data_IF_790361369266
#
_entry.id   IF_790361369266
#
_cell.length_a   1.000
_cell.length_b   1.000
_cell.length_c   1.000
_cell.angle_alpha   90.00
_cell.angle_beta   90.00
_cell.angle_gamma   90.00
#
_symmetry.space_group_name_H-M   'P 1'
#
loop_
_entity.id
_entity.type
_entity.pdbx_description
1 polymer ?
#
# COMPACT_ATOMS: atom_id res chain seq x y z
N UNK A 1 -70.35 -34.29 15.82
CA UNK A 1 -70.18 -34.27 17.60
C UNK A 1 -68.91 -34.47 17.80
N UNK A 2 -68.33 -33.94 18.23
CA UNK A 2 -66.65 -33.75 18.31
C UNK A 2 -66.35 -33.85 19.79
N UNK A 3 -65.72 -35.16 20.01
CA UNK A 3 -65.38 -36.01 20.75
C UNK A 3 -64.18 -35.70 21.44
N UNK A 4 -64.02 -34.75 22.46
CA UNK A 4 -62.97 -34.31 23.23
C UNK A 4 -62.84 -34.96 23.82
N UNK A 5 -61.47 -35.70 23.91
CA UNK A 5 -60.61 -36.85 24.78
C UNK A 5 -59.96 -35.06 25.91
N UNK A 6 -60.27 -35.21 27.39
CA UNK A 6 -59.84 -34.61 28.07
C UNK A 6 -58.50 -35.28 28.48
N UNK A 7 -57.63 -33.98 27.92
CA UNK A 7 -56.11 -34.32 28.01
C UNK A 7 -55.37 -34.68 29.93
N UNK A 8 -55.02 -35.43 30.23
CA UNK A 8 -54.60 -35.67 31.50
C UNK A 8 -54.08 -34.46 31.99
N UNK A 9 -53.71 -33.45 33.14
CA UNK A 9 -52.97 -32.25 33.21
C UNK A 9 -51.19 -33.03 33.65
N UNK A 10 -50.88 -34.27 33.94
CA UNK A 10 -49.66 -34.03 33.24
C UNK A 10 -49.42 -34.88 31.58
N UNK A 11 -50.18 -34.69 31.14
CA UNK A 11 -49.92 -34.99 29.12
C UNK A 11 -49.97 -33.46 29.06
N UNK A 12 -50.86 -32.88 29.69
CA UNK A 12 -50.42 -31.31 28.90
C UNK A 12 -49.14 -30.67 29.58
N UNK A 13 -48.66 -30.86 30.87
CA UNK A 13 -47.12 -30.91 31.63
C UNK A 13 -46.27 -30.84 30.40
N UNK A 14 -46.19 -32.45 30.16
CA UNK A 14 -45.06 -33.09 29.19
C UNK A 14 -45.24 -32.09 28.33
N UNK A 15 -46.38 -32.36 27.28
CA UNK A 15 -46.43 -31.22 25.89
C UNK A 15 -46.00 -30.18 25.81
N UNK A 16 -46.18 -29.19 26.69
CA UNK A 16 -45.92 -28.10 26.91
C UNK A 16 -44.50 -28.08 27.26
N UNK A 17 -43.67 -28.94 28.39
CA UNK A 17 -42.24 -28.98 28.22
C UNK A 17 -41.45 -29.14 26.68
N UNK A 18 -42.34 -30.11 25.96
CA UNK A 18 -41.76 -30.77 24.52
C UNK A 18 -42.00 -29.40 23.74
N UNK A 19 -43.05 -28.75 23.81
CA UNK A 19 -42.44 -27.63 22.79
C UNK A 19 -41.96 -26.37 23.27
N UNK A 20 -41.75 -26.01 24.40
CA UNK A 20 -41.07 -25.22 25.11
C UNK A 20 -39.53 -25.89 24.64
N UNK A 21 -38.90 -27.14 24.82
CA UNK A 21 -37.41 -27.68 24.64
C UNK A 21 -37.64 -27.62 22.76
N UNK A 22 -38.66 -27.77 21.89
CA UNK A 22 -38.47 -27.52 20.72
C UNK A 22 -38.54 -26.14 20.36
N UNK A 23 -39.22 -24.93 20.76
CA UNK A 23 -38.47 -23.55 20.68
C UNK A 23 -37.50 -23.05 21.12
N UNK A 24 -36.74 -23.69 21.98
CA UNK A 24 -35.85 -23.32 22.76
C UNK A 24 -34.41 -23.77 21.59
N UNK A 25 -34.71 -24.81 21.64
CA UNK A 25 -33.75 -25.48 20.43
C UNK A 25 -33.63 -24.76 18.86
N UNK A 26 -35.13 -24.53 18.48
CA UNK A 26 -35.24 -24.29 16.88
C UNK A 26 -34.27 -22.41 17.09
N UNK A 27 -34.71 -21.92 18.21
CA UNK A 27 -34.27 -20.67 18.74
C UNK A 27 -32.77 -20.76 18.47
N UNK A 28 -31.85 -21.09 19.03
CA UNK A 28 -30.63 -21.77 19.78
C UNK A 28 -29.94 -21.94 18.06
N UNK A 29 -30.48 -22.74 17.79
CA UNK A 29 -30.30 -23.52 15.95
C UNK A 29 -30.39 -22.34 14.97
N UNK A 30 -30.89 -21.30 15.02
CA UNK A 30 -31.15 -20.30 13.96
C UNK A 30 -30.51 -19.27 14.66
N UNK A 31 -30.13 -18.70 15.59
CA UNK A 31 -29.18 -18.22 16.34
C UNK A 31 -27.63 -18.42 15.91
N UNK A 32 -27.35 -19.93 16.43
CA UNK A 32 -25.97 -20.30 16.14
C UNK A 32 -26.08 -20.27 14.49
N UNK A 33 -26.75 -20.59 13.68
CA UNK A 33 -27.00 -20.55 12.01
C UNK A 33 -26.23 -18.79 11.44
N UNK A 34 -27.02 -17.90 12.26
CA UNK A 34 -26.77 -16.45 12.36
C UNK A 34 -25.07 -15.84 12.29
N UNK A 35 -24.73 -16.24 13.32
CA UNK A 35 -23.54 -16.49 13.73
C UNK A 35 -22.06 -17.53 12.94
N UNK A 36 -22.92 -18.23 11.95
CA UNK A 36 -21.91 -18.83 11.39
C UNK A 36 -21.98 -20.42 11.76
N UNK A 37 -22.64 -20.70 12.68
CA UNK A 37 -22.01 -22.56 13.23
C UNK A 37 -23.01 -23.45 12.08
N UNK A 38 -22.58 -24.40 11.76
CA UNK A 38 -21.58 -25.05 12.12
C UNK A 38 -19.96 -24.47 11.16
N UNK A 39 -20.52 -23.89 10.17
CA UNK A 39 -18.51 -23.92 9.36
C UNK A 39 -17.95 -22.81 9.56
N UNK A 40 -18.28 -21.95 10.50
CA UNK A 40 -17.50 -20.53 10.62
C UNK A 40 -16.96 -21.25 12.27
N UNK A 41 -17.80 -21.01 13.21
CA UNK A 41 -17.60 -21.22 14.23
C UNK A 41 -18.01 -22.76 15.23
N UNK A 42 -17.09 -23.83 15.18
CA UNK A 42 -17.17 -24.94 15.82
C UNK A 42 -17.11 -24.81 17.04
N UNK A 43 -18.12 -24.76 18.13
CA UNK A 43 -17.90 -24.80 19.57
C UNK A 43 -16.70 -25.39 19.99
N UNK A 44 -16.54 -25.08 20.70
CA UNK A 44 -15.25 -26.14 22.00
C UNK A 44 -15.77 -27.74 21.28
N UNK A 45 -14.49 -28.22 20.24
CA UNK A 45 -14.40 -29.20 20.40
C UNK A 45 -14.34 -31.03 20.97
N UNK A 46 -14.87 -31.28 21.29
CA UNK A 46 -15.07 -32.51 21.92
C UNK A 46 -14.77 -33.85 21.20
N UNK A 47 -13.99 -33.23 19.78
CA UNK A 47 -13.54 -34.66 19.17
C UNK A 47 -12.43 -34.03 18.43
N UNK A 48 -11.04 -34.34 18.32
CA UNK A 48 -9.83 -33.51 17.80
C UNK A 48 -10.16 -33.91 16.17
N UNK A 49 -10.38 -32.89 15.22
CA UNK A 49 -10.86 -32.71 14.09
C UNK A 49 -9.44 -33.55 13.35
N UNK A 50 -9.63 -35.14 12.97
CA UNK A 50 -8.57 -35.57 12.37
C UNK A 50 -8.26 -35.07 10.88
N UNK A 51 -9.12 -33.93 10.55
CA UNK A 51 -8.42 -33.24 9.33
C UNK A 51 -7.11 -31.79 9.88
N UNK A 52 -6.87 -31.93 10.87
CA UNK A 52 -5.86 -30.99 11.58
C UNK A 52 -4.72 -31.63 10.93
N UNK A 53 -4.70 -33.22 10.00
CA UNK A 53 -3.65 -33.26 9.32
C UNK A 53 -2.93 -32.80 7.87
N UNK A 54 -3.83 -32.18 7.14
CA UNK A 54 -3.73 -31.33 5.94
C UNK A 54 -4.17 -30.02 5.83
N UNK A 55 -4.89 -29.53 7.07
CA UNK A 55 -5.15 -28.14 7.47
C UNK A 55 -4.44 -26.82 7.50
N UNK A 56 -4.32 -26.09 6.75
CA UNK A 56 -3.24 -24.56 7.10
C UNK A 56 -3.26 -24.41 8.00
N UNK A 57 -2.46 -24.10 9.06
CA UNK A 57 -2.16 -23.57 10.55
C UNK A 57 -3.09 -22.25 10.59
N UNK A 58 -3.84 -22.26 11.84
CA UNK A 58 -4.63 -21.08 11.94
C UNK A 58 -3.51 -19.95 13.11
N UNK A 59 -2.92 -18.82 12.21
CA UNK A 59 -3.14 -17.92 13.83
C UNK A 59 -3.35 -17.38 14.19
N UNK A 60 -3.17 -17.26 15.90
CA UNK A 60 -3.85 -17.13 17.37
C UNK A 60 -3.57 -16.11 17.90
N UNK A 61 -3.65 -14.85 17.60
CA UNK A 61 -3.00 -13.87 18.06
C UNK A 61 -3.93 -13.69 19.13
N UNK A 62 -3.78 -13.26 20.38
CA UNK A 62 -4.82 -13.15 21.50
C UNK A 62 -4.56 -11.61 21.50
N UNK A 63 -6.16 -11.27 21.49
CA UNK A 63 -6.74 -9.83 21.34
C UNK A 63 -7.52 -9.49 22.40
N UNK A 64 -7.37 -8.71 23.52
CA UNK A 64 -6.38 -8.08 23.96
C UNK A 64 -4.70 -8.62 23.71
N UNK A 65 -3.70 -8.71 23.95
CA UNK A 65 -2.49 -8.93 24.44
C UNK A 65 -2.09 -9.19 25.56
N UNK A 66 -0.98 -10.14 25.70
CA UNK A 66 -0.87 -10.51 27.58
C UNK A 66 -0.05 -8.87 27.83
N UNK A 67 -0.64 -8.70 28.90
CA UNK A 67 0.16 -7.49 29.79
C UNK A 67 1.47 -7.87 30.03
N UNK A 68 2.45 -7.77 29.47
CA UNK A 68 4.03 -8.15 29.74
C UNK A 68 4.86 -6.61 29.48
N UNK A 69 4.76 -5.92 30.57
CA UNK A 69 5.46 -4.88 30.96
C UNK A 69 7.10 -5.00 30.82
N UNK A 70 7.79 -4.48 29.87
CA UNK A 70 9.29 -3.87 29.87
C UNK A 70 9.59 -3.43 30.65
N UNK A 71 9.23 -1.93 30.91
CA UNK A 71 10.04 -0.93 32.07
C UNK A 71 8.93 -0.42 32.88
N UNK A 72 9.58 -0.03 34.19
CA UNK A 72 8.46 0.71 35.58
C UNK A 72 7.53 1.46 35.14
N UNK A 73 7.42 2.10 34.08
CA UNK A 73 6.58 3.03 33.78
C UNK A 73 5.44 2.14 33.06
N UNK A 74 5.49 1.13 32.27
CA UNK A 74 4.49 0.57 31.79
C UNK A 74 3.93 -1.06 32.75
N UNK A 75 4.22 -1.10 34.11
CA UNK A 75 3.99 -1.75 34.94
C UNK A 75 2.80 -0.34 35.60
N UNK A 76 3.42 0.62 35.91
CA UNK A 76 2.52 1.56 36.60
C UNK A 76 1.27 1.92 35.82
N UNK A 77 1.59 2.91 34.65
CA UNK A 77 0.80 3.24 33.57
C UNK A 77 -0.09 2.03 33.10
N UNK A 78 -0.15 0.81 32.58
CA UNK A 78 -0.24 -0.17 31.86
C UNK A 78 0.84 0.06 30.73
N UNK A 79 0.97 -1.54 29.86
CA UNK A 79 1.40 -1.70 29.54
C UNK A 79 0.91 -1.52 27.70
N UNK A 80 1.99 -1.07 26.89
CA UNK A 80 1.63 -0.59 25.31
C UNK A 80 1.18 -1.87 24.64
N UNK A 81 -0.24 -2.01 23.94
CA UNK A 81 -0.44 -3.41 23.11
C UNK A 81 0.47 -3.48 22.24
N UNK A 82 1.36 -4.62 21.78
CA UNK A 82 2.12 -4.60 20.95
C UNK A 82 1.32 -6.09 19.69
N UNK A 83 1.29 -5.47 18.62
CA UNK A 83 0.54 -6.34 17.48
C UNK A 83 1.50 -8.00 17.04
N UNK A 84 0.73 -8.44 17.34
CA UNK A 84 1.33 -10.05 16.40
C UNK A 84 1.21 -10.30 15.67
N UNK A 85 1.72 -9.42 14.81
CA UNK A 85 1.80 -10.21 13.43
C UNK A 85 2.61 -10.57 12.53
N UNK A 86 1.83 -11.71 11.47
CA UNK A 86 2.79 -12.35 10.85
C UNK A 86 4.02 -11.88 9.96
N UNK A 87 5.11 -13.12 10.56
CA UNK A 87 6.19 -12.23 10.19
C UNK A 87 7.00 -12.66 8.44
N UNK A 88 7.38 -11.68 7.91
CA UNK A 88 8.12 -12.19 6.52
C UNK A 88 9.62 -12.79 6.55
N UNK A 89 9.59 -13.90 6.27
CA UNK A 89 11.29 -14.54 5.74
C UNK A 89 12.26 -13.64 4.63
N UNK A 90 13.01 -12.98 4.78
CA UNK A 90 13.30 -12.40 3.33
C UNK A 90 14.72 -13.67 2.98
N UNK A 91 15.09 -13.74 1.71
CA UNK A 91 16.13 -14.46 1.62
C UNK A 91 16.36 -14.17 0.29
N UNK A 92 17.51 -14.08 -0.14
CA UNK A 92 18.38 -14.12 -1.46
C UNK A 92 18.63 -15.30 -2.17
N UNK A 93 18.88 -15.37 -3.42
CA UNK A 93 19.00 -16.52 -4.10
C UNK A 93 20.06 -16.32 -5.55
N UNK A 94 21.15 -16.55 -6.01
CA UNK A 94 21.61 -16.40 -7.16
C UNK A 94 20.84 -16.77 -8.47
N UNK A 95 19.82 -17.54 -7.86
CA UNK A 95 18.71 -17.83 -9.28
C UNK A 95 17.41 -16.98 -8.93
N UNK A 96 16.56 -16.98 -7.83
CA UNK A 96 15.40 -16.54 -7.74
C UNK A 96 15.94 -14.74 -7.56
N UNK A 97 16.82 -13.96 -7.65
CA UNK A 97 17.38 -12.78 -7.61
C UNK A 97 17.12 -12.13 -5.88
N UNK A 98 16.78 -10.83 -5.99
CA UNK A 98 16.85 -9.87 -4.37
C UNK A 98 15.78 -9.44 -4.12
N UNK A 99 14.91 -9.93 -3.08
CA UNK A 99 14.18 -8.95 -2.88
C UNK A 99 12.85 -9.87 -2.69
N UNK A 100 13.43 -11.43 -2.66
CA UNK A 100 12.82 -12.43 -2.33
C UNK A 100 12.01 -12.94 -1.08
N UNK A 101 10.72 -13.09 -0.85
CA UNK A 101 10.12 -13.57 0.55
C UNK A 101 9.25 -14.29 0.26
N UNK A 102 9.15 -15.32 1.73
CA UNK A 102 8.33 -16.35 2.06
C UNK A 102 7.53 -15.23 3.30
N UNK A 103 6.29 -15.88 3.45
CA UNK A 103 5.10 -16.10 4.46
C UNK A 103 4.98 -17.41 4.75
N UNK A 104 4.54 -17.51 6.34
CA UNK A 104 3.88 -18.87 6.58
C UNK A 104 2.14 -19.01 6.63
N UNK A 105 2.12 -20.18 5.17
CA UNK A 105 0.67 -19.76 4.59
C UNK A 105 -0.39 -20.20 5.82
N UNK A 106 -0.51 -19.32 6.59
CA UNK A 106 -1.96 -19.32 7.64
C UNK A 106 -3.61 -19.02 6.87
N UNK A 107 -4.57 -19.51 7.07
CA UNK A 107 -5.51 -19.87 6.69
C UNK A 107 -6.36 -18.19 6.80
N UNK A 108 -5.77 -17.51 7.88
CA UNK A 108 -6.46 -16.33 8.27
C UNK A 108 -5.37 -15.01 7.76
N UNK A 109 -4.79 -15.54 7.37
CA UNK A 109 -3.71 -14.11 7.04
C UNK A 109 -4.52 -13.47 5.45
N UNK A 110 -4.93 -11.71 5.83
CA UNK A 110 -5.64 -11.24 5.27
C UNK A 110 -4.20 -10.36 4.76
N UNK A 111 -4.94 -10.30 2.96
CA UNK A 111 -4.02 -9.25 2.40
C UNK A 111 -5.03 -8.05 2.17
N UNK A 112 -4.18 -6.74 1.38
CA UNK A 112 -4.44 -6.16 0.94
C UNK A 112 -5.03 -6.38 -0.48
N UNK A 113 -6.03 -5.66 -1.11
CA UNK A 113 -6.69 -5.81 -2.37
C UNK A 113 -5.77 -4.96 -3.33
N UNK A 114 -5.43 -5.88 -4.59
CA UNK A 114 -4.67 -5.65 -5.39
C UNK A 114 -4.54 -4.46 -5.70
N UNK A 115 -5.58 -3.72 -5.91
CA UNK A 115 -5.96 -2.60 -6.73
C UNK A 115 -4.93 -1.87 -5.55
N UNK A 116 -5.60 -1.68 -4.30
CA UNK A 116 -5.27 -0.78 -3.02
C UNK A 116 -3.45 -0.60 -2.87
N UNK A 117 -3.15 -1.92 -3.11
CA UNK A 117 -1.43 -2.10 -2.98
C UNK A 117 -0.91 -1.40 -4.16
N UNK A 118 -1.75 -1.47 -5.45
CA UNK A 118 -0.53 -1.16 -6.27
C UNK A 118 -0.83 0.83 -6.18
N UNK A 119 -2.14 1.06 -5.43
CA UNK A 119 -2.35 2.38 -5.40
C UNK A 119 -1.06 3.12 -4.41
N UNK A 120 -1.42 2.22 -3.02
CA UNK A 120 -0.17 2.88 -1.98
C UNK A 120 1.41 2.95 -2.60
N UNK A 121 1.56 1.65 -3.37
CA UNK A 121 2.73 1.77 -3.90
C UNK A 121 3.69 2.73 -5.15
N UNK A 122 2.41 3.38 -6.13
CA UNK A 122 2.74 4.15 -6.89
C UNK A 122 2.46 5.77 -6.25
N UNK A 123 1.94 6.24 -5.38
CA UNK A 123 1.20 7.62 -4.78
C UNK A 123 2.43 7.54 -3.91
N UNK A 124 2.47 6.68 -2.94
CA UNK A 124 3.52 6.93 -1.49
C UNK A 124 4.79 6.40 -1.73
N UNK A 125 5.41 6.37 -3.23
CA UNK A 125 6.89 5.14 -3.85
C UNK A 125 7.47 4.49 -3.13
N UNK A 126 6.68 3.54 -2.73
CA UNK A 126 6.92 2.48 -1.74
C UNK A 126 7.11 1.46 -2.10
N UNK A 127 8.70 0.64 -2.62
CA UNK A 127 9.13 -0.09 -3.13
C UNK A 127 9.21 -1.78 -2.49
N UNK A 128 10.43 -1.56 -1.78
CA UNK A 128 11.13 -2.34 -0.73
C UNK A 128 10.41 -2.67 0.66
N UNK A 129 10.68 -1.24 1.01
CA UNK A 129 10.94 -0.70 2.74
C UNK A 129 9.09 -0.62 2.50
N UNK A 130 8.71 -1.30 4.06
CA UNK A 130 7.48 -1.54 4.12
C UNK A 130 7.31 -0.93 6.03
N UNK A 131 8.46 -0.73 6.58
CA UNK A 131 8.48 -0.05 7.70
C UNK A 131 7.14 0.88 8.12
N UNK A 132 7.57 2.05 6.89
CA UNK A 132 6.48 2.63 7.42
C UNK A 132 5.33 2.34 7.50
N UNK A 133 4.35 0.98 6.28
CA UNK A 133 3.34 0.53 6.61
C UNK A 133 3.02 -0.36 7.48
N UNK A 134 3.91 -0.54 8.45
CA UNK A 134 4.28 -1.55 9.56
C UNK A 134 3.87 -0.59 10.58
N UNK A 135 4.49 0.52 11.01
CA UNK A 135 4.67 0.85 11.50
C UNK A 135 2.77 1.86 11.89
N UNK A 136 2.27 2.31 10.89
CA UNK A 136 0.59 2.66 10.35
C UNK A 136 0.02 1.34 11.26
N UNK A 137 -0.18 0.02 11.13
CA UNK A 137 -0.66 -0.97 11.53
C UNK A 137 -0.61 -0.77 12.60
N UNK A 138 0.69 -0.97 12.73
CA UNK A 138 1.03 -1.52 14.64
C UNK A 138 -0.04 -0.37 15.37
N UNK A 139 0.50 0.73 15.19
CA UNK A 139 -0.52 2.24 15.49
C UNK A 139 -1.92 2.23 15.71
N UNK A 140 -2.03 1.81 14.66
CA UNK A 140 -4.07 1.40 14.28
C UNK A 140 -4.11 0.35 15.08
N UNK A 141 -3.40 -0.48 15.50
CA UNK A 141 -3.48 -1.88 16.48
C UNK A 141 -3.78 -1.01 17.56
N UNK A 142 -2.81 -0.59 18.47
CA UNK A 142 -3.08 0.00 19.39
C UNK A 142 -3.68 1.11 19.62
N UNK A 143 -4.34 1.56 18.89
CA UNK A 143 -5.46 2.81 19.23
C UNK A 143 -6.43 1.79 18.91
N UNK A 144 -6.80 0.76 18.75
CA UNK A 144 -8.09 0.32 18.16
C UNK A 144 -7.89 -0.79 20.13
N UNK A 145 -7.05 -0.93 20.37
CA UNK A 145 -6.91 -1.66 21.92
C UNK A 145 -7.26 -0.09 23.07
N UNK A 146 -6.50 0.95 22.82
CA UNK A 146 -7.07 1.37 23.50
C UNK A 146 -8.50 2.10 23.56
N UNK A 147 -9.25 2.38 22.37
CA UNK A 147 -10.43 2.52 22.50
C UNK A 147 -11.47 1.36 23.03
N UNK A 148 -11.03 0.60 22.85
CA UNK A 148 -11.68 -1.01 23.69
C UNK A 148 -11.54 -0.78 25.07
N UNK A 149 -10.56 -0.03 25.48
CA UNK A 149 -10.76 -0.66 26.88
C UNK A 149 -11.27 0.90 27.65
N UNK A 150 -10.97 1.83 26.52
CA UNK A 150 -11.85 3.13 26.82
C UNK A 150 -13.27 2.88 26.69
N UNK A 151 -14.10 2.08 25.90
CA UNK A 151 -15.16 1.66 25.90
C UNK A 151 -15.45 0.71 27.15
N UNK A 152 -14.56 0.05 27.63
CA UNK A 152 -14.55 -1.04 28.21
C UNK A 152 -15.07 -0.21 30.21
N UNK A 153 -14.21 1.15 30.13
CA UNK A 153 -14.08 1.76 31.37
C UNK A 153 -15.20 2.55 31.35
N UNK A 154 -15.73 2.95 30.25
CA UNK A 154 -17.16 3.65 29.99
C UNK A 154 -18.43 2.86 31.23
N UNK A 155 -17.85 1.70 30.26
CA UNK A 155 -19.28 0.67 30.35
C UNK A 155 -19.23 0.27 31.77
N UNK A 156 -18.10 0.41 32.54
CA UNK A 156 -17.61 0.10 34.36
C UNK A 156 -18.33 1.46 35.30
N UNK A 157 -17.96 2.82 34.52
CA UNK A 157 -18.49 3.83 35.07
C UNK A 157 -20.12 3.62 35.35
N UNK A 158 -20.81 3.24 33.86
CA UNK A 158 -22.07 3.36 33.84
C UNK A 158 -22.59 2.28 34.75
N UNK A 159 -22.18 1.32 35.29
CA UNK A 159 -22.93 0.41 35.81
C UNK A 159 -22.40 1.01 37.34
N UNK A 160 -21.47 1.45 37.35
CA UNK A 160 -20.94 2.07 39.21
C UNK A 160 -21.98 3.23 38.77
N UNK A 161 -22.28 3.97 38.57
CA UNK A 161 -23.84 5.00 38.66
C UNK A 161 -25.01 4.41 38.73
N UNK A 162 -25.30 3.35 38.01
CA UNK A 162 -26.51 2.72 38.08
C UNK A 162 -26.94 2.20 39.48
N UNK A 163 -25.90 1.48 40.52
CA UNK A 163 -25.55 1.47 41.96
C UNK A 163 -25.42 2.22 42.57
N UNK A 164 -24.75 3.11 42.52
CA UNK A 164 -24.44 4.52 43.55
C UNK A 164 -25.01 5.69 43.23
N UNK A 165 -26.12 5.95 44.18
CA UNK A 165 -27.09 7.60 44.50
C UNK A 165 -26.55 8.35 44.37
N UNK A 166 -25.49 8.68 44.28
CA UNK A 166 -24.33 10.01 43.69
C UNK A 166 -24.00 9.64 42.64
N UNK A 167 -24.52 10.73 41.69
CA UNK A 167 -24.25 10.56 40.09
C UNK A 167 -23.17 11.51 39.81
N UNK A 168 -23.16 13.01 40.72
CA UNK A 168 -21.54 13.62 40.44
C UNK A 168 -20.68 12.95 41.27
N UNK A 169 -19.47 13.42 41.04
CA UNK A 169 -18.86 13.79 39.41
C UNK A 169 -18.89 12.90 38.61
N UNK A 170 -19.32 11.78 38.48
CA UNK A 170 -18.58 10.62 37.90
C UNK A 170 -19.92 10.60 36.85
N UNK A 171 -20.47 11.47 36.20
CA UNK A 171 -21.76 11.56 34.95
C UNK A 171 -20.85 12.20 33.65
N UNK A 172 -20.03 13.22 35.02
CA UNK A 172 -19.02 13.78 33.85
C UNK A 172 -17.58 13.30 33.12
N UNK A 173 -17.08 12.38 33.82
CA UNK A 173 -16.04 11.42 32.87
C UNK A 173 -17.25 10.32 31.84
N UNK A 174 -18.40 10.26 32.31
CA UNK A 174 -19.31 9.43 30.92
C UNK A 174 -19.40 10.66 30.07
N UNK A 175 -19.50 12.01 29.96
CA UNK A 175 -19.75 12.86 29.05
C UNK A 175 -18.45 13.05 28.14
N UNK A 176 -17.65 12.97 28.66
CA UNK A 176 -16.63 12.76 28.15
C UNK A 176 -16.02 11.56 26.76
N UNK A 177 -17.19 10.69 26.98
CA UNK A 177 -17.42 9.68 25.74
C UNK A 177 -18.33 9.37 25.56
N UNK A 178 -19.41 10.53 25.07
CA UNK A 178 -20.22 10.20 24.64
C UNK A 178 -19.98 10.75 23.13
N UNK A 179 -19.24 11.62 22.85
CA UNK A 179 -19.15 11.50 21.30
C UNK A 179 -19.26 10.20 20.16
N UNK A 180 -18.80 9.35 21.26
CA UNK A 180 -18.85 7.58 20.13
C UNK A 180 -20.08 7.58 19.98
N UNK A 181 -21.39 8.07 20.82
CA UNK A 181 -22.91 7.44 20.58
C UNK A 181 -23.01 8.64 19.32
N UNK A 182 -22.86 9.85 19.39
CA UNK A 182 -23.29 11.02 18.70
C UNK A 182 -22.46 10.16 16.93
N UNK A 183 -21.18 9.99 16.75
CA UNK A 183 -20.35 9.07 15.38
C UNK A 183 -21.31 7.72 15.30
N UNK A 184 -22.22 7.12 15.87
CA UNK A 184 -22.81 5.94 15.96
C UNK A 184 -24.38 6.61 15.26
N UNK A 185 -24.98 7.10 16.08
CA UNK A 185 -25.98 8.29 15.61
C UNK A 185 -26.05 8.62 14.06
N UNK A 186 -24.88 9.22 13.41
CA UNK A 186 -24.50 9.89 12.12
C UNK A 186 -24.76 8.58 11.24
N UNK A 187 -24.41 7.26 11.93
CA UNK A 187 -24.24 6.21 11.17
C UNK A 187 -25.48 5.27 10.93
N UNK A 188 -26.43 5.97 11.74
CA UNK A 188 -28.07 5.37 11.68
C UNK A 188 -28.41 4.29 12.94
N UNK A 189 -27.51 4.14 13.78
CA UNK A 189 -27.83 3.03 14.89
C UNK A 189 -28.42 3.68 15.88
N UNK A 190 -29.18 3.30 16.18
CA UNK A 190 -30.30 3.67 17.52
C UNK A 190 -29.90 4.42 18.80
N UNK A 191 -30.21 5.42 18.55
CA UNK A 191 -29.90 6.71 20.10
C UNK A 191 -29.87 5.87 21.60
N UNK A 192 -29.22 4.89 21.98
CA UNK A 192 -28.82 4.77 23.68
C UNK A 192 -29.88 3.07 23.57
N UNK A 193 -29.58 2.31 22.85
CA UNK A 193 -30.29 0.80 23.29
C UNK A 193 -29.77 0.34 24.66
N UNK A 194 -30.40 1.02 25.53
CA UNK A 194 -30.08 -0.36 26.74
C UNK A 194 -31.03 -1.30 27.12
N UNK A 195 -30.51 -2.30 27.19
CA UNK A 195 -31.79 -3.48 27.65
C UNK A 195 -31.21 -4.20 28.97
N UNK A 196 -32.89 -4.00 29.55
CA UNK A 196 -32.26 -4.47 31.03
C UNK A 196 -31.48 -4.10 31.78
N UNK A 197 -30.63 -2.59 31.86
CA UNK A 197 -29.73 -2.06 32.39
C UNK A 197 -28.30 -2.18 31.67
N UNK A 198 -28.38 -3.11 30.47
CA UNK A 198 -27.37 -3.27 29.93
C UNK A 198 -26.78 -2.51 28.60
N UNK A 199 -25.68 -1.34 28.54
CA UNK A 199 -25.32 -0.94 27.69
C UNK A 199 -25.23 -1.84 26.36
N UNK A 200 -25.94 -3.01 25.29
CA UNK A 200 -25.36 -2.92 24.28
C UNK A 200 -24.87 -2.37 23.26
N UNK A 201 -24.96 -1.15 23.17
CA UNK A 201 -23.97 -0.71 22.09
C UNK A 201 -22.90 -0.61 22.18
N UNK A 202 -22.23 -0.52 23.84
CA UNK A 202 -20.83 -0.58 23.60
C UNK A 202 -20.21 -1.49 23.67
N UNK A 203 -21.11 -2.71 24.10
CA UNK A 203 -20.62 -4.34 23.88
C UNK A 203 -20.47 -4.68 22.05
N UNK A 204 -21.82 -4.15 21.38
CA UNK A 204 -21.48 -4.67 19.73
C UNK A 204 -20.23 -3.68 19.58
N UNK A 205 -19.88 -2.32 19.79
CA UNK A 205 -18.68 -1.36 19.32
C UNK A 205 -17.43 -1.97 19.49
N UNK A 206 -17.27 -2.42 20.99
CA UNK A 206 -15.98 -3.34 21.58
C UNK A 206 -16.16 -4.35 20.82
N UNK A 207 -16.88 -5.45 20.28
CA UNK A 207 -16.76 -6.40 19.41
C UNK A 207 -16.44 -5.79 18.48
N UNK A 208 -16.74 -4.93 17.68
CA UNK A 208 -16.42 -4.30 16.19
C UNK A 208 -14.85 -4.26 16.11
N UNK A 209 -14.61 -3.78 17.33
CA UNK A 209 -13.08 -2.64 17.30
C UNK A 209 -12.18 -3.89 18.05
N UNK A 210 -12.72 -4.80 18.26
CA UNK A 210 -11.78 -6.51 18.62
C UNK A 210 -11.86 -6.99 17.26
N UNK A 211 -12.99 -6.98 16.26
CA UNK A 211 -12.79 -8.02 15.01
C UNK A 211 -11.79 -7.25 13.84
N UNK A 212 -11.91 -5.68 14.03
CA UNK A 212 -10.45 -4.65 13.98
C UNK A 212 -9.05 -5.27 13.93
N UNK A 213 -9.21 -4.83 15.72
CA UNK A 213 -7.47 -5.31 16.13
C UNK A 213 -7.44 -7.10 15.57
N UNK A 214 -8.12 -7.55 15.25
CA UNK A 214 -7.58 -8.87 14.92
C UNK A 214 -7.33 -9.40 13.55
N UNK A 215 -8.25 -8.44 12.51
CA UNK A 215 -7.82 -7.86 11.32
C UNK A 215 -6.39 -7.46 11.00
N UNK A 216 -6.05 -6.41 12.29
CA UNK A 216 -4.87 -5.76 12.28
C UNK A 216 -3.18 -6.90 12.17
N UNK A 217 -3.66 -7.64 13.25
CA UNK A 217 -2.58 -8.92 13.60
C UNK A 217 -2.43 -9.82 11.86
N UNK A 218 -3.61 -10.00 11.18
CA UNK A 218 -3.08 -10.49 10.39
C UNK A 218 -3.38 -10.14 9.43
N UNK A 219 -2.96 -8.83 8.85
CA UNK A 219 -2.45 -8.01 7.88
C UNK A 219 -1.27 -7.88 7.52
N UNK A 220 -1.18 -8.41 6.42
CA UNK A 220 0.53 -8.79 5.93
C UNK A 220 0.88 -7.70 4.25
N UNK A 221 1.61 -6.96 4.68
CA UNK A 221 1.73 -6.19 3.80
C UNK A 221 3.07 -6.85 2.16
N UNK A 222 2.59 -7.06 1.42
CA UNK A 222 3.34 -7.75 0.07
C UNK A 222 4.06 -6.93 -0.73
N UNK A 223 4.82 -5.62 -0.35
CA UNK A 223 4.74 -4.66 -1.42
C UNK A 223 6.68 -5.51 -1.13
N UNK A 224 7.38 -5.52 -2.79
CA UNK A 224 6.51 -4.50 -4.08
C UNK A 224 5.60 -5.64 -4.81
N UNK A 225 5.80 -6.61 -4.48
CA UNK A 225 5.04 -7.22 -4.84
C UNK A 225 3.12 -7.15 -4.87
N UNK A 226 2.62 -7.60 -6.20
CA UNK A 226 1.19 -7.48 -5.81
C UNK A 226 0.70 -8.99 -4.86
N UNK A 227 -0.24 -8.69 -4.21
CA UNK A 227 -1.06 -9.76 -3.41
C UNK A 227 -1.40 -11.37 -4.38
N UNK A 228 -1.92 -10.90 -5.22
CA UNK A 228 -1.96 -12.01 -6.46
C UNK A 228 -0.98 -12.63 -7.02
N UNK A 229 0.44 -12.45 -6.68
CA UNK A 229 1.69 -12.70 -7.13
C UNK A 229 2.25 -13.78 -6.30
N UNK A 230 1.74 -14.04 -4.80
CA UNK A 230 1.93 -15.06 -4.55
C UNK A 230 2.00 -16.51 -5.25
N UNK A 231 2.78 -17.28 -4.70
CA UNK A 231 2.96 -18.57 -5.04
C UNK A 231 2.69 -19.86 -3.80
N UNK A 232 2.38 -20.43 -3.78
CA UNK A 232 2.52 -21.25 -3.09
C UNK A 232 3.64 -22.53 -2.96
N UNK A 233 4.30 -22.78 -1.84
CA UNK A 233 4.73 -23.59 -2.04
C UNK A 233 5.48 -24.29 -0.23
N UNK A 234 6.78 -25.05 -0.62
CA UNK A 234 7.51 -25.76 0.44
C UNK A 234 8.54 -25.45 0.62
N UNK A 235 8.55 -24.85 1.93
CA UNK A 235 10.03 -24.73 2.59
C UNK A 235 10.21 -25.33 3.94
N UNK A 236 11.54 -25.90 4.30
CA UNK A 236 11.90 -26.60 5.65
C UNK A 236 12.09 -25.47 6.29
N UNK A 237 11.42 -24.61 7.26
CA UNK A 237 11.60 -24.05 8.21
C UNK A 237 11.76 -24.61 9.70
N UNK A 238 13.26 -24.40 10.31
CA UNK A 238 13.68 -25.12 11.24
C UNK A 238 13.71 -26.66 10.68
N UNK A 239 13.77 -27.07 9.76
CA UNK A 239 13.88 -28.75 9.59
C UNK A 239 12.22 -28.90 9.53
N UNK A 240 11.30 -28.18 9.51
CA UNK A 240 10.08 -29.50 9.35
C UNK A 240 9.53 -28.35 8.43
N UNK A 241 9.36 -29.21 7.48
CA UNK A 241 8.14 -29.03 5.89
C UNK A 241 7.15 -28.14 6.31
N UNK A 242 7.39 -26.61 6.05
CA UNK A 242 5.93 -26.10 6.16
C UNK A 242 5.28 -25.54 4.78
N UNK A 243 4.32 -25.31 4.61
CA UNK A 243 3.18 -24.31 3.46
C UNK A 243 3.59 -23.16 3.85
N UNK A 244 4.45 -22.37 3.02
CA UNK A 244 4.77 -21.14 2.94
C UNK A 244 3.97 -20.77 2.11
N UNK A 245 3.36 -19.36 1.46
CA UNK A 245 3.38 -18.00 0.13
C UNK A 245 4.77 -17.52 -0.18
N UNK A 246 4.91 -17.51 -1.15
CA UNK A 246 6.34 -17.70 -1.78
C UNK A 246 5.91 -16.05 -2.84
N UNK A 247 6.91 -15.00 -2.76
CA UNK A 247 6.98 -13.75 -3.43
C UNK A 247 8.48 -13.87 -4.31
N UNK A 248 8.80 -13.99 -5.20
CA UNK A 248 9.61 -14.67 -6.07
C UNK A 248 9.64 -13.44 -7.37
N UNK A 249 11.10 -13.22 -8.19
CA UNK A 249 11.47 -12.77 -9.31
C UNK A 249 11.33 -11.21 -8.99
N UNK A 250 11.35 -10.22 -10.94
CA UNK A 250 10.25 -9.25 -10.30
C UNK A 250 9.09 -8.73 -10.52
N UNK A 251 8.60 -7.96 -9.44
CA UNK A 251 7.43 -7.45 -9.50
C UNK A 251 6.60 -7.37 -10.29
N UNK A 252 5.50 -7.76 -11.05
CA UNK A 252 4.74 -7.47 -12.09
C UNK A 252 4.20 -6.06 -12.44
N UNK A 253 4.27 -5.13 -11.30
CA UNK A 253 4.08 -3.51 -10.94
C UNK A 253 5.02 -2.73 -12.21
N UNK A 254 5.96 -3.28 -11.74
CA UNK A 254 7.61 -3.24 -12.59
C UNK A 254 8.29 -2.77 -14.29
N UNK A 255 6.76 -4.07 -14.38
CA UNK A 255 6.91 -4.51 -15.99
C UNK A 255 6.17 -3.08 -16.87
N UNK A 256 4.83 -2.96 -15.98
CA UNK A 256 3.99 -1.61 -16.45
C UNK A 256 4.24 -0.23 -15.97
N UNK A 257 4.70 0.22 -14.91
CA UNK A 257 5.16 1.80 -14.09
C UNK A 257 6.46 1.08 -13.80
N UNK A 258 7.26 2.53 -13.95
CA UNK A 258 8.56 2.69 -13.44
C UNK A 258 8.98 2.40 -12.70
N UNK A 259 10.20 1.69 -12.08
CA UNK A 259 10.87 1.88 -10.59
C UNK A 259 10.88 2.41 -9.92
N UNK A 260 10.75 3.05 -9.01
CA UNK A 260 10.62 4.34 -7.83
C UNK A 260 12.27 4.76 -8.05
N UNK A 261 12.57 5.69 -8.14
CA UNK A 261 13.78 6.38 -8.45
C UNK A 261 14.37 6.58 -7.44
N UNK A 262 14.40 6.55 -6.17
CA UNK A 262 14.63 5.90 -4.41
C UNK A 262 15.67 4.64 -5.04
N UNK A 263 15.05 4.03 -5.08
CA UNK A 263 15.29 2.31 -5.49
C UNK A 263 16.53 2.43 -6.60
N UNK A 264 16.05 2.80 -7.31
CA UNK A 264 17.21 2.79 -8.71
C UNK A 264 18.50 3.42 -8.39
N UNK A 265 18.30 4.94 -7.53
CA UNK A 265 19.59 5.80 -6.66
C UNK A 265 20.82 4.30 -5.78
N UNK A 266 19.36 3.59 -4.45
CA UNK A 266 19.93 2.97 -3.89
C UNK A 266 20.62 2.02 -4.91
N UNK A 267 20.26 0.96 -5.94
CA UNK A 267 21.20 0.10 -6.58
C UNK A 267 22.54 0.49 -7.24
N UNK A 268 22.17 2.19 -7.60
CA UNK A 268 23.76 2.50 -8.48
C UNK A 268 24.48 3.07 -7.61
N UNK A 269 23.97 3.57 -6.30
CA UNK A 269 25.28 3.71 -5.48
C UNK A 269 25.67 2.98 -4.22
N UNK A 270 24.40 2.15 -3.72
CA UNK A 270 25.05 1.48 -2.57
C UNK A 270 25.07 0.22 -2.69
N UNK A 271 24.36 -0.43 -3.25
CA UNK A 271 24.45 -1.99 -4.39
C UNK A 271 24.16 -2.12 -5.23
N UNK A 272 25.49 -1.65 -6.00
CA UNK A 272 25.93 -2.28 -6.79
C UNK A 272 25.63 -3.45 -7.89
N UNK A 273 25.55 -4.69 -7.24
CA UNK A 273 25.84 -5.99 -7.54
C UNK A 273 23.80 -6.44 -7.90
N UNK A 274 23.19 -6.07 -6.96
CA UNK A 274 21.56 -5.95 -7.80
C UNK A 274 21.38 -5.33 -8.73
N UNK A 275 21.97 -3.94 -8.80
CA UNK A 275 21.82 -3.31 -10.60
C UNK A 275 22.54 -4.10 -11.34
N UNK A 276 23.37 -4.64 -11.60
CA UNK A 276 24.53 -6.20 -12.14
C UNK A 276 23.45 -6.81 -12.36
N UNK A 277 22.72 -7.14 -11.38
CA UNK A 277 21.78 -8.34 -11.72
C UNK A 277 20.52 -8.66 -12.06
N UNK A 278 20.16 -7.34 -11.88
CA UNK A 278 18.51 -6.76 -12.68
C UNK A 278 18.88 -6.24 -13.95
N UNK A 279 20.25 -5.99 -14.30
CA UNK A 279 20.75 -5.59 -15.64
C UNK A 279 20.62 -7.01 -16.61
N UNK A 280 21.54 -8.27 -16.04
CA UNK A 280 22.04 -8.87 -17.10
C UNK A 280 21.03 -9.95 -17.06
N UNK A 281 19.43 -10.34 -16.14
CA UNK A 281 18.71 -10.93 -16.31
C UNK A 281 17.44 -10.24 -16.81
N UNK A 282 17.17 -9.10 -16.74
CA UNK A 282 15.92 -8.57 -17.02
C UNK A 282 16.13 -7.41 -18.17
N UNK A 283 17.59 -7.08 -18.22
CA UNK A 283 18.01 -6.05 -19.35
C UNK A 283 17.44 -6.25 -20.83
N UNK A 284 16.71 -7.41 -21.00
CA UNK A 284 16.00 -7.54 -22.71
C UNK A 284 14.38 -7.29 -22.28
N UNK A 285 14.06 -6.90 -20.86
CA UNK A 285 12.82 -6.41 -21.17
C UNK A 285 13.05 -4.65 -20.84
N UNK A 286 12.32 -3.75 -21.81
CA UNK A 286 12.84 -2.43 -22.17
C UNK A 286 12.80 -1.60 -21.00
N UNK A 287 13.40 -2.15 -20.26
CA UNK A 287 12.64 -1.15 -18.25
C UNK A 287 14.27 -0.34 -17.87
N UNK A 288 14.04 0.77 -17.52
CA UNK A 288 14.54 1.66 -16.93
C UNK A 288 15.24 1.53 -15.56
N UNK A 289 16.66 0.99 -15.51
CA UNK A 289 17.24 0.46 -14.17
C UNK A 289 18.06 1.54 -13.73
N UNK A 290 18.00 2.93 -14.67
CA UNK A 290 19.54 3.74 -14.21
C UNK A 290 18.32 5.01 -13.27
N UNK A 291 19.40 5.27 -12.57
CA UNK A 291 18.05 6.55 -11.61
C UNK A 291 17.90 7.81 -12.80
N UNK A 292 17.22 8.85 -12.43
CA UNK A 292 16.22 9.50 -13.47
C UNK A 292 17.66 10.87 -13.52
N UNK A 293 18.24 11.05 -13.09
CA UNK A 293 19.67 11.98 -12.65
C UNK A 293 20.12 11.38 -13.98
N UNK A 294 20.67 9.98 -13.86
CA UNK A 294 21.69 9.65 -15.20
C UNK A 294 21.37 9.85 -16.04
N UNK A 295 20.11 9.47 -16.58
CA UNK A 295 19.41 8.86 -17.55
C UNK A 295 19.01 10.78 -18.35
N UNK A 296 18.45 11.43 -17.68
CA UNK A 296 18.74 13.04 -17.62
C UNK A 296 19.91 13.34 -18.52
N UNK A 297 21.29 13.15 -17.60
CA UNK A 297 22.56 13.60 -17.85
C UNK A 297 22.77 13.12 -19.68
N UNK A 298 22.64 11.55 -19.53
CA UNK A 298 22.77 10.91 -20.95
C UNK A 298 21.89 11.63 -22.10
N UNK A 299 20.26 11.53 -21.59
CA UNK A 299 19.72 12.52 -22.97
C UNK A 299 20.33 13.65 -23.03
N UNK A 300 20.71 14.72 -22.34
CA UNK A 300 21.05 15.99 -22.38
C UNK A 300 22.39 15.55 -22.88
N UNK A 301 23.38 14.98 -22.50
CA UNK A 301 24.79 14.65 -23.12
C UNK A 301 24.25 14.46 -24.99
N UNK A 302 23.81 13.04 -25.08
CA UNK A 302 23.35 13.20 -26.55
C UNK A 302 22.66 14.21 -27.29
N UNK A 303 21.93 14.46 -26.92
CA UNK A 303 20.73 16.03 -26.98
C UNK A 303 22.42 17.14 -27.84
N UNK A 304 23.09 17.42 -27.69
CA UNK A 304 24.49 18.21 -27.18
C UNK A 304 25.65 17.36 -28.54
N UNK A 305 25.72 16.21 -28.34
CA UNK A 305 26.54 15.91 -29.06
C UNK A 305 25.31 15.64 -30.79
N UNK A 306 24.51 15.48 -30.77
CA UNK A 306 23.53 15.58 -31.98
C UNK A 306 23.11 16.96 -32.49
N UNK A 307 23.04 17.59 -31.07
CA UNK A 307 23.21 19.30 -32.00
C UNK A 307 24.54 19.91 -32.52
N UNK A 308 25.68 19.60 -31.94
CA UNK A 308 27.37 20.19 -32.28
C UNK A 308 27.81 19.08 -33.49
N UNK A 309 26.89 18.37 -33.85
CA UNK A 309 27.33 17.24 -35.13
C UNK A 309 26.51 18.05 -36.68
N UNK A 310 25.57 18.57 -36.13
CA UNK A 310 24.50 19.42 -36.96
C UNK A 310 24.95 20.65 -37.21
N UNK A 311 25.87 20.95 -36.17
CA UNK A 311 26.60 22.79 -36.32
C UNK A 311 27.80 22.44 -36.88
N UNK A 312 28.86 21.33 -37.02
CA UNK A 312 30.15 20.67 -37.90
C UNK A 312 29.28 20.64 -38.98
N UNK A 313 28.74 19.89 -38.98
CA UNK A 313 27.61 19.60 -40.85
C UNK A 313 27.68 20.87 -41.26
N UNK A 314 26.80 21.61 -40.85
CA UNK A 314 26.41 23.51 -41.42
C UNK A 314 27.48 24.15 -41.46
N UNK A 315 28.90 23.76 -40.56
CA UNK A 315 29.64 24.85 -40.67
C UNK A 315 30.45 24.45 -41.63
N UNK A 316 30.55 23.29 -41.98
CA UNK A 316 31.49 22.31 -43.23
C UNK A 316 31.26 22.73 -44.26
N UNK A 317 29.52 22.77 -44.71
CA UNK A 317 28.81 22.79 -45.71
C UNK A 317 28.67 24.95 -46.01
N UNK A 318 29.05 25.23 -44.84
CA UNK A 318 29.53 26.87 -44.87
C UNK A 318 30.89 27.16 -45.46
N UNK A 319 31.96 26.35 -45.05
CA UNK A 319 33.26 26.47 -45.39
C UNK A 319 33.44 26.09 -47.15
N UNK A 320 32.89 24.88 -47.33
CA UNK A 320 32.75 24.76 -48.73
C UNK A 320 31.70 26.00 -49.61
N UNK A 321 30.43 26.50 -49.19
CA UNK A 321 30.51 27.61 -50.13
C UNK A 321 31.14 28.96 -49.91
N UNK A 322 31.74 29.02 -48.96
CA UNK A 322 32.66 29.88 -49.35
C UNK A 322 33.32 29.61 -49.73
N UNK A 323 34.49 28.92 -49.91
CA UNK A 323 35.71 28.54 -50.74
C UNK A 323 35.31 28.69 -51.99
N UNK A 324 33.90 28.31 -52.54
CA UNK A 324 33.73 28.86 -54.12
C UNK A 324 33.31 30.14 -54.23
N UNK A 325 32.54 30.87 -52.98
CA UNK A 325 32.00 31.88 -53.18
C UNK A 325 33.74 33.22 -53.69
N UNK A 326 34.91 32.74 -52.55
CA UNK A 326 35.81 33.65 -52.38
C UNK A 326 36.74 33.18 -53.90
N UNK A 327 36.74 32.36 -54.78
CA UNK A 327 37.36 31.88 -55.98
C UNK A 327 36.33 33.03 -57.10
N UNK A 328 35.28 33.47 -56.94
CA UNK A 328 34.61 33.78 -57.78
C UNK A 328 34.65 35.69 -57.47
N UNK A 329 34.82 36.27 -56.24
CA UNK A 329 35.00 37.31 -55.86
C UNK A 329 36.10 38.42 -56.43
N UNK A 330 37.26 37.63 -56.70
CA UNK A 330 38.11 37.99 -56.94
C UNK A 330 38.28 38.10 -58.31
N UNK A 331 37.67 37.49 -60.00
CA UNK A 331 37.96 37.97 -60.71
C UNK A 331 36.90 39.34 -60.80
N UNK A 332 35.38 39.22 -60.34
CA UNK A 332 34.90 40.69 -60.25
C UNK A 332 35.23 41.42 -59.94
N UNK A 333 36.32 41.89 -58.74
CA UNK A 333 36.67 42.85 -58.61
C UNK A 333 38.04 43.48 -59.56
N UNK A 334 38.35 42.70 -60.35
CA UNK A 334 39.20 43.11 -61.00
C UNK A 334 38.70 43.72 -62.53
N UNK A 335 37.37 42.98 -62.77
CA UNK A 335 36.62 44.14 -63.84
C UNK A 335 35.43 44.83 -63.14
N UNK A 336 35.53 45.08 -61.97
CA UNK A 336 34.78 46.62 -61.37
C UNK A 336 35.77 47.74 -61.47
N UNK A 337 37.42 47.54 -60.62
CA UNK A 337 38.46 48.46 -61.30
C UNK A 337 38.58 48.94 -62.62
N UNK A 338 38.51 48.21 -63.91
CA UNK A 338 38.84 48.22 -65.09
C UNK A 338 37.72 49.33 -65.60
N UNK A 339 36.36 49.26 -65.11
CA UNK A 339 35.20 49.86 -65.42
C UNK A 339 35.24 51.38 -65.08
N UNK A 340 35.66 51.44 -63.73
CA UNK A 340 35.53 52.76 -63.21
C UNK A 340 36.70 53.67 -63.69
N UNK A 341 37.67 53.43 -63.70
CA UNK A 341 39.21 53.86 -64.53
C UNK A 341 38.36 54.61 -65.96
N UNK A 342 37.66 53.75 -66.99
CA UNK A 342 37.59 54.55 -68.23
C UNK A 342 36.59 55.43 -67.97
N UNK A 343 35.19 55.56 -67.07
CA UNK A 343 34.06 56.33 -66.71
C UNK A 343 34.86 57.78 -66.64
N UNK A 344 35.57 57.87 -65.43
CA UNK A 344 36.52 59.04 -65.14
C UNK A 344 37.54 59.76 -66.44
N UNK A 345 38.19 58.95 -67.09
CA UNK A 345 38.66 59.75 -68.38
C UNK A 345 37.90 60.53 -69.25
N UNK A 346 36.47 59.59 -69.33
CA UNK A 346 35.47 60.01 -70.38
C UNK A 346 35.12 61.67 -69.93
N UNK A 347 34.55 61.63 -68.57
CA UNK A 347 34.16 62.72 -67.95
C UNK A 347 35.07 63.62 -68.41
N UNK A 348 35.87 63.95 -67.76
CA UNK A 348 37.70 64.61 -67.73
C UNK A 348 38.11 65.00 -69.04
N UNK A 349 37.55 64.14 -70.59
CA UNK A 349 37.57 64.92 -71.19
C UNK A 349 36.45 65.94 -72.10
N UNK A 350 35.36 65.23 -71.24
CA UNK A 350 33.91 65.86 -72.09
C UNK A 350 33.96 67.36 -71.23
N UNK A 351 34.76 67.72 -70.43
CA UNK A 351 34.91 68.90 -69.24
C UNK A 351 35.56 69.92 -69.84
N UNK A 352 36.65 68.99 -70.64
CA UNK A 352 38.13 70.14 -71.18
C UNK A 352 37.09 70.42 -72.30
N UNK A 353 36.90 70.03 -73.61
CA UNK A 353 35.86 69.99 -74.65
C UNK A 353 34.62 71.38 -74.52
N UNK A 354 34.17 70.67 -73.38
CA UNK A 354 33.28 72.59 -73.16
C UNK A 354 33.77 73.78 -72.88
N UNK A 355 34.72 73.79 -72.03
CA UNK A 355 35.71 74.95 -71.20
C UNK A 355 36.52 75.47 -72.81
N UNK A 356 36.78 74.70 -73.81
CA UNK A 356 37.59 75.38 -74.86
C UNK A 356 36.75 76.24 -75.99
N UNK A 357 35.52 75.87 -75.55
CA UNK A 357 34.04 76.46 -76.39
C UNK A 357 33.60 77.61 -75.55
N UNK A 358 34.52 78.28 -74.73
CA UNK A 358 34.07 79.43 -73.84
C UNK A 358 34.87 80.48 -73.81
N UNK A 359 36.07 80.43 -74.73
CA UNK A 359 36.94 80.79 -74.62
C UNK A 359 37.69 81.32 -76.30
#
# INVERSE_FOLDING_TARGET
MFKGGTMSLESLGINLRIKLVLATSWFIENTAKLLGYPKTSQGMPIVNDPNAIYGLPLHQPRVPPSPDPTNMLEAIFGNVPKSSAIDKFYYESARDGYYNFYIEHYKNVIFLPDWLSKWIQLHFTIGVDTASLEIIRDTLFSLSIYFMFFLQFRTMLYYFITINPYTRPWIYLISLSDWIYDILFHLGITRRATFFGFPILSIIVNGVAGVIADALNHLVFTMPFLPSEGQAGRVLIDGVPKDVIMFRYLPSLWFSHPIPDKLREFWYVQRPDIYKFMKSNYGHLDIDFLPNKILRQIYESEQNHLHSKSLVDNVEKIKILSTHVFCNSTILLQEWGNTLSYKQDVLLSSFLEHNDKLI
#
